data_IF_950310139370
#
_entry.id   IF_950310139370
#
_cell.length_a   1.000
_cell.length_b   1.000
_cell.length_c   1.000
_cell.angle_alpha   90.00
_cell.angle_beta   90.00
_cell.angle_gamma   90.00
#
_symmetry.space_group_name_H-M   'P 1'
#
loop_
_entity.id
_entity.type
_entity.pdbx_description
1 polymer ?
#
# COMPACT_ATOMS: atom_id res chain seq x y z
N UNK A 1 42.72 -29.16 18.02
CA UNK A 1 41.32 -29.20 18.21
C UNK A 1 40.76 -28.22 17.17
N UNK A 2 40.04 -28.55 16.35
CA UNK A 2 40.11 -27.29 15.32
C UNK A 2 38.36 -27.17 15.67
N UNK A 3 38.62 -25.70 16.33
CA UNK A 3 37.02 -25.07 16.09
C UNK A 3 36.45 -24.73 15.09
N UNK A 4 35.16 -25.46 14.22
CA UNK A 4 34.61 -25.47 13.39
C UNK A 4 33.48 -24.35 13.73
N UNK A 5 33.76 -23.34 13.53
CA UNK A 5 32.86 -21.63 13.12
C UNK A 5 32.09 -22.61 12.06
N UNK A 6 30.33 -22.55 12.75
CA UNK A 6 29.25 -22.62 12.20
C UNK A 6 28.98 -21.26 11.29
N UNK A 7 29.03 -20.82 10.53
CA UNK A 7 28.42 -19.75 9.19
C UNK A 7 27.02 -20.68 8.97
N UNK A 8 26.17 -19.58 10.11
CA UNK A 8 24.62 -20.21 10.00
C UNK A 8 24.38 -18.52 8.90
N UNK A 9 24.28 -19.04 7.38
CA UNK A 9 23.69 -18.01 6.54
C UNK A 9 22.05 -17.77 6.91
N UNK A 10 21.82 -17.14 7.62
CA UNK A 10 20.27 -16.46 7.83
C UNK A 10 20.03 -16.08 6.69
N UNK A 11 19.52 -16.52 5.87
CA UNK A 11 18.55 -16.29 4.04
C UNK A 11 17.92 -15.03 5.08
N UNK A 12 17.51 -13.96 4.83
CA UNK A 12 16.94 -13.22 4.74
C UNK A 12 16.24 -13.06 3.88
N UNK A 13 14.95 -13.74 3.71
CA UNK A 13 13.60 -14.29 3.40
C UNK A 13 12.94 -12.67 3.45
N UNK A 14 13.33 -11.89 2.50
CA UNK A 14 13.21 -10.24 1.98
C UNK A 14 11.40 -11.28 1.48
N UNK A 15 9.95 -11.61 2.22
CA UNK A 15 9.11 -12.27 2.31
C UNK A 15 8.04 -10.66 0.69
N UNK A 16 8.47 -11.54 -0.42
CA UNK A 16 8.08 -10.92 -1.62
C UNK A 16 7.85 -9.78 -2.08
N UNK A 17 9.17 -9.49 -2.95
CA UNK A 17 8.92 -9.04 -4.08
C UNK A 17 7.74 -9.32 -5.39
N UNK A 18 6.67 -9.65 -4.74
CA UNK A 18 5.81 -10.74 -5.79
C UNK A 18 4.93 -9.61 -6.04
N UNK A 19 3.80 -9.17 -7.09
CA UNK A 19 3.29 -8.41 -7.37
C UNK A 19 1.51 -9.55 -6.62
N UNK A 20 1.00 -8.69 -6.08
CA UNK A 20 -0.27 -9.05 -5.37
C UNK A 20 -1.68 -9.16 -6.30
N UNK A 21 -2.66 -9.05 -5.66
CA UNK A 21 -3.86 -8.67 -6.60
C UNK A 21 -4.85 -7.62 -5.95
N UNK A 22 -4.76 -6.70 -6.97
CA UNK A 22 -5.01 -4.94 -6.24
C UNK A 22 -6.55 -5.77 -6.29
N UNK A 23 -7.28 -5.24 -4.90
CA UNK A 23 -8.47 -5.53 -5.19
C UNK A 23 -9.22 -3.69 -5.39
N UNK A 24 -9.91 -3.98 -6.67
CA UNK A 24 -10.68 -2.91 -6.97
C UNK A 24 -11.97 -2.38 -6.25
N UNK A 25 -12.36 -1.69 -5.66
CA UNK A 25 -13.13 -1.39 -4.55
C UNK A 25 -14.69 -1.33 -5.37
N UNK A 26 -15.85 -2.06 -4.95
CA UNK A 26 -16.83 -2.06 -5.13
C UNK A 26 -17.58 -0.56 -5.86
N UNK A 27 -17.61 -0.37 -7.15
CA UNK A 27 -18.68 0.75 -7.08
C UNK A 27 -20.74 1.14 -6.72
N UNK A 28 -20.89 0.11 -6.20
CA UNK A 28 -22.57 0.04 -5.22
C UNK A 28 -22.04 0.03 -3.95
N UNK A 29 -22.82 0.30 -3.30
CA UNK A 29 -23.33 0.15 -1.91
C UNK A 29 -23.41 -1.20 -1.07
N UNK A 30 -24.11 -1.74 -1.95
CA UNK A 30 -24.60 -3.22 -1.67
C UNK A 30 -23.19 -4.50 -2.07
N UNK A 31 -22.53 -4.19 -3.31
CA UNK A 31 -21.06 -4.88 -3.11
C UNK A 31 -19.71 -4.59 -2.08
N UNK A 32 -20.38 -3.51 -1.52
CA UNK A 32 -19.31 -2.54 -0.89
C UNK A 32 -19.07 -3.19 0.73
N UNK A 33 -20.30 -3.51 1.18
CA UNK A 33 -20.91 -4.05 2.37
C UNK A 33 -20.36 -5.25 2.49
N UNK A 34 -20.74 -6.10 1.25
CA UNK A 34 -20.64 -7.33 0.87
C UNK A 34 -19.16 -7.52 1.54
N UNK A 35 -18.08 -7.11 0.37
CA UNK A 35 -16.92 -6.77 0.37
C UNK A 35 -16.68 -6.69 1.83
N UNK A 36 -17.50 -5.94 3.25
CA UNK A 36 -16.59 -5.50 3.91
C UNK A 36 -15.96 -4.37 4.28
N UNK A 37 -16.38 -3.74 3.50
CA UNK A 37 -16.22 -1.74 3.26
C UNK A 37 -17.40 -1.03 3.93
N UNK A 38 -16.70 -0.08 3.74
CA UNK A 38 -18.00 1.24 4.47
C UNK A 38 -18.34 2.16 2.75
N UNK A 39 -19.88 2.51 3.22
CA UNK A 39 -20.16 3.61 2.05
C UNK A 39 -19.99 4.61 2.38
N UNK A 40 -18.92 5.60 2.39
CA UNK A 40 -18.24 6.76 2.45
C UNK A 40 -19.09 8.06 1.91
N UNK A 41 -19.50 8.99 1.90
CA UNK A 41 -19.81 10.09 1.50
C UNK A 41 -18.12 10.62 1.04
N UNK A 42 -18.34 11.52 0.01
CA UNK A 42 -16.67 12.41 -0.54
C UNK A 42 -17.11 13.92 0.80
N UNK A 43 -16.33 13.96 1.38
CA UNK A 43 -16.80 15.53 2.65
C UNK A 43 -16.90 16.19 1.69
N UNK A 44 -16.56 17.30 0.43
CA UNK A 44 -16.26 17.78 -0.21
C UNK A 44 -17.76 17.90 -1.17
N UNK A 45 -18.21 16.97 -1.36
CA UNK A 45 -19.58 16.59 -2.20
C UNK A 45 -20.34 15.00 -1.80
N UNK A 46 -21.23 15.61 -1.08
CA UNK A 46 -21.75 14.30 -0.23
C UNK A 46 -22.49 13.81 -0.77
N UNK A 47 -23.01 14.03 -2.09
CA UNK A 47 -23.61 13.14 -3.22
C UNK A 47 -23.19 12.08 -3.39
N UNK A 48 -21.60 12.48 -3.79
CA UNK A 48 -20.89 11.16 -4.36
C UNK A 48 -19.98 10.39 -3.14
N UNK A 49 -20.38 9.15 -3.45
CA UNK A 49 -20.14 7.80 -2.29
C UNK A 49 -18.99 7.36 -3.25
N UNK A 50 -18.11 6.27 -1.90
CA UNK A 50 -16.91 5.69 -2.55
C UNK A 50 -17.15 4.74 -1.61
N UNK A 51 -16.80 3.29 -1.73
CA UNK A 51 -16.42 2.24 -1.16
C UNK A 51 -15.25 2.62 0.05
N UNK A 52 -15.03 2.80 0.69
CA UNK A 52 -14.24 2.30 2.07
C UNK A 52 -13.85 1.12 2.50
N UNK A 53 -12.47 0.58 1.45
CA UNK A 53 -12.39 -1.52 1.79
C UNK A 53 -10.87 -1.02 2.21
N UNK A 54 -10.87 -1.31 3.87
CA UNK A 54 -9.38 -2.15 4.16
C UNK A 54 -8.74 -3.07 3.08
N UNK A 55 -7.65 -2.91 3.17
CA UNK A 55 -6.18 -3.96 2.85
C UNK A 55 -6.32 -4.44 3.99
N UNK A 56 -5.88 -6.24 3.19
CA UNK A 56 -5.63 -6.98 4.16
C UNK A 56 -3.65 -7.15 4.57
N UNK A 57 -3.01 -6.10 3.95
CA UNK A 57 -1.60 -6.24 3.67
C UNK A 57 -1.12 -4.55 4.22
N UNK A 58 -2.01 -3.95 5.04
CA UNK A 58 -1.32 -2.98 6.16
C UNK A 58 -0.06 -3.17 6.76
N UNK A 59 0.27 -2.00 6.49
CA UNK A 59 1.72 -2.02 6.94
C UNK A 59 2.70 -2.69 6.26
N UNK A 60 2.08 -3.75 5.61
CA UNK A 60 3.43 -4.27 4.91
C UNK A 60 4.71 -3.61 4.56
N UNK A 61 5.63 -3.76 4.44
CA UNK A 61 6.99 -3.62 3.62
C UNK A 61 6.39 -3.55 2.31
N UNK A 62 6.60 -2.31 1.62
CA UNK A 62 6.92 -2.30 -0.25
C UNK A 62 7.77 -0.91 -0.71
N UNK A 63 8.17 -1.53 -1.73
CA UNK A 63 9.04 -0.62 -2.80
C UNK A 63 7.94 -0.01 -4.03
N UNK A 64 7.16 -0.56 -4.26
CA UNK A 64 6.22 -0.41 -5.07
C UNK A 64 4.65 -1.35 -5.03
N UNK A 65 3.99 -0.07 -5.37
CA UNK A 65 2.30 -0.35 -5.30
C UNK A 65 2.04 -1.67 -5.62
N UNK A 66 2.42 -2.28 -6.77
CA UNK A 66 2.11 -3.24 -7.54
C UNK A 66 2.54 -4.87 -6.22
N UNK A 67 3.16 -4.18 -5.13
CA UNK A 67 3.50 -5.25 -4.10
C UNK A 67 2.02 -5.20 -3.04
N UNK A 68 1.24 -4.29 -2.99
CA UNK A 68 0.24 -4.04 -2.32
C UNK A 68 -0.81 -4.18 -3.10
N UNK A 69 -1.88 -4.18 -2.09
CA UNK A 69 -3.59 -4.50 -2.81
C UNK A 69 -3.78 -3.43 -2.76
N UNK A 70 -3.49 -1.92 -2.05
CA UNK A 70 -3.77 -0.79 -1.89
C UNK A 70 -2.67 -0.40 -2.57
N UNK A 71 -2.21 1.08 -1.52
CA UNK A 71 -0.71 1.44 -2.81
C UNK A 71 0.37 1.20 -1.71
N UNK A 72 1.14 1.98 -2.35
CA UNK A 72 2.92 1.60 -1.47
C UNK A 72 3.03 3.36 -0.83
N UNK A 73 2.80 3.11 0.42
CA UNK A 73 3.01 4.98 1.00
C UNK A 73 4.33 4.88 1.10
N UNK A 74 4.92 6.29 0.67
CA UNK A 74 6.17 6.56 1.32
C UNK A 74 6.27 7.23 2.58
N UNK A 75 7.56 7.33 3.52
CA UNK A 75 7.56 7.77 4.85
C UNK A 75 7.16 9.02 4.43
N UNK A 76 6.63 10.07 5.47
CA UNK A 76 5.63 10.97 5.62
C UNK A 76 6.97 11.91 5.28
N UNK A 77 8.19 11.86 6.20
CA UNK A 77 9.16 13.10 5.52
C UNK A 77 10.43 12.50 4.47
N UNK A 78 9.61 11.76 3.73
CA UNK A 78 10.48 11.25 2.44
C UNK A 78 10.40 12.45 1.79
N UNK A 79 11.50 12.82 0.86
CA UNK A 79 11.33 13.82 -0.31
C UNK A 79 11.41 13.23 -1.38
N UNK A 80 10.77 13.49 -2.45
CA UNK A 80 10.29 13.63 -4.11
C UNK A 80 11.64 13.41 -4.74
N UNK A 81 11.68 12.28 -5.30
CA UNK A 81 12.89 11.35 -6.13
C UNK A 81 13.62 10.81 -4.80
N UNK A 82 13.70 10.96 -3.47
CA UNK A 82 14.56 10.09 -2.71
C UNK A 82 13.92 8.93 -3.17
N UNK A 83 15.02 7.86 -2.54
CA UNK A 83 14.91 6.68 -2.15
C UNK A 83 14.34 6.25 -0.94
N UNK A 84 13.47 5.37 -0.82
CA UNK A 84 13.03 4.68 0.23
C UNK A 84 11.98 4.14 0.53
N UNK A 85 11.57 3.03 1.67
CA UNK A 85 10.86 1.75 1.86
C UNK A 85 9.61 2.60 2.12
N UNK A 86 8.63 1.74 1.92
CA UNK A 86 7.39 2.01 2.15
C UNK A 86 6.62 1.30 2.84
N UNK A 87 5.53 1.75 3.40
CA UNK A 87 4.54 0.57 3.73
C UNK A 87 2.77 0.11 2.70
N UNK A 88 2.54 -0.49 2.64
CA UNK A 88 1.55 -1.14 2.08
C UNK A 88 0.13 0.09 2.49
N UNK A 89 -0.60 0.92 2.00
CA UNK A 89 -1.67 1.51 2.87
C UNK A 89 -2.91 0.63 3.17
N UNK A 90 -3.47 1.04 4.55
CA UNK A 90 -4.50 0.63 5.39
C UNK A 90 -5.66 0.02 4.44
N UNK A 91 -6.13 1.49 3.47
CA UNK A 91 -7.10 1.53 2.78
C UNK A 91 -6.89 1.19 0.93
N UNK A 92 -7.84 0.50 0.19
CA UNK A 92 -7.41 0.43 -1.41
C UNK A 92 -7.23 1.67 -2.15
N UNK A 93 -8.23 3.17 -1.59
CA UNK A 93 -8.09 3.72 -2.15
C UNK A 93 -7.20 4.56 -1.51
N UNK A 94 -6.82 5.60 -2.31
CA UNK A 94 -5.91 6.72 -1.84
C UNK A 94 -6.68 8.13 -2.20
N UNK A 95 -6.12 8.72 -0.98
CA UNK A 95 -6.29 9.88 -0.67
C UNK A 95 -5.11 10.87 -1.15
N UNK A 96 -5.80 12.14 -1.89
CA UNK A 96 -4.97 13.13 -2.25
C UNK A 96 -3.91 13.85 -2.22
N UNK A 97 -3.47 13.36 -0.90
CA UNK A 97 -1.78 14.40 -0.22
C UNK A 97 -1.01 13.05 -0.35
N UNK A 98 -1.05 11.75 -0.53
CA UNK A 98 -0.07 10.68 -0.22
C UNK A 98 0.68 10.82 -1.18
N UNK A 99 2.23 10.96 -0.42
CA UNK A 99 3.06 10.23 -0.80
C UNK A 99 3.27 8.72 -1.61
N UNK A 100 3.33 8.35 -2.92
CA UNK A 100 3.92 7.07 -3.33
C UNK A 100 5.24 6.59 -3.67
N UNK A 101 5.69 5.34 -3.12
CA UNK A 101 6.39 4.66 -4.09
C UNK A 101 6.60 3.92 -5.55
N UNK A 102 7.31 3.92 -6.49
CA UNK A 102 7.21 3.26 -7.83
C UNK A 102 8.87 3.19 -8.03
N UNK A 103 9.31 2.03 -8.03
CA UNK A 103 10.41 1.30 -7.59
C UNK A 103 11.50 1.90 -6.61
N UNK A 104 11.06 1.82 -5.38
CA UNK A 104 11.59 2.37 -4.51
C UNK A 104 11.70 4.03 -4.82
N UNK A 105 11.56 5.04 -5.58
CA UNK A 105 11.74 5.97 -5.65
C UNK A 105 10.02 7.05 -5.36
N UNK A 106 10.37 7.86 -3.99
CA UNK A 106 9.35 8.92 -3.35
C UNK A 106 8.96 9.74 -5.28
N UNK A 107 7.53 9.17 -5.35
CA UNK A 107 6.62 10.12 -6.57
C UNK A 107 6.20 11.81 -5.91
N UNK A 108 5.90 12.14 -6.82
CA UNK A 108 5.11 13.24 -6.48
C UNK A 108 3.35 12.93 -5.85
N UNK A 109 2.85 13.34 -5.13
CA UNK A 109 1.21 12.98 -5.04
C UNK A 109 0.77 13.07 -6.58
N UNK A 110 0.00 11.78 -6.47
CA UNK A 110 -0.86 11.79 -7.72
C UNK A 110 -2.05 12.71 -7.52
N UNK A 111 -3.01 13.66 -8.77
CA UNK A 111 -3.87 14.57 -8.88
C UNK A 111 -4.75 13.17 -8.44
N UNK A 112 -5.87 13.57 -7.43
CA UNK A 112 -6.68 13.14 -7.37
C UNK A 112 -7.88 12.59 -8.54
N UNK A 113 -7.87 11.46 -8.62
CA UNK A 113 -9.14 11.20 -9.72
C UNK A 113 -10.05 10.96 -9.48
#
# INVERSE_FOLDING_TARGET
MLRKIVLSAAALACGGCGAVNKHRPPTTESDCVAAGGTWTPIETLPEIRYCDLKTADAGRWCVDSMQCEGSCLAPEKAQVGSFALGQCADHSQDYGTMKLLKMGRVQAPAPVQ
#
